data_IF_271462856339
#
_entry.id   IF_271462856339
#
_cell.length_a   1.000
_cell.length_b   1.000
_cell.length_c   1.000
_cell.angle_alpha   90.00
_cell.angle_beta   90.00
_cell.angle_gamma   90.00
#
_symmetry.space_group_name_H-M   'P 1'
#
loop_
_entity.id
_entity.type
_entity.pdbx_description
1 polymer ?
#
# COMPACT_ATOMS: atom_id res chain seq x y z
N UNK A 1 -1.31 15.94 -22.41
CA UNK A 1 -0.39 16.51 -22.48
C UNK A 1 0.11 16.51 -20.83
N UNK A 2 -0.75 17.48 -20.25
CA UNK A 2 -0.13 17.90 -18.71
C UNK A 2 -0.31 16.44 -18.09
N UNK A 3 -0.55 16.01 -18.03
CA UNK A 3 -0.84 14.43 -17.22
C UNK A 3 0.55 13.95 -17.57
N UNK A 4 1.04 13.75 -18.58
CA UNK A 4 2.42 13.18 -19.30
C UNK A 4 3.34 13.94 -18.76
N UNK A 5 3.41 14.93 -18.41
CA UNK A 5 4.61 16.01 -18.01
C UNK A 5 4.78 15.99 -16.62
N UNK A 6 3.28 15.80 -15.87
CA UNK A 6 3.59 15.32 -14.65
C UNK A 6 4.18 14.48 -14.21
N UNK A 7 3.77 13.30 -14.45
CA UNK A 7 4.14 12.09 -14.55
C UNK A 7 5.92 11.79 -14.94
N UNK A 8 6.16 12.35 -15.97
CA UNK A 8 7.45 12.35 -16.41
C UNK A 8 8.62 13.34 -15.01
N UNK A 9 7.77 14.26 -14.31
CA UNK A 9 8.14 14.76 -13.72
C UNK A 9 8.42 13.85 -12.33
N UNK A 10 7.62 13.67 -11.90
CA UNK A 10 7.62 13.05 -10.48
C UNK A 10 8.19 11.41 -10.52
N UNK A 11 8.11 10.86 -11.64
CA UNK A 11 9.28 9.71 -11.75
C UNK A 11 10.94 10.33 -12.06
N UNK A 12 11.22 11.44 -12.49
CA UNK A 12 12.46 12.17 -12.44
C UNK A 12 12.99 12.69 -11.03
N UNK A 13 11.67 13.51 -9.71
CA UNK A 13 12.20 13.46 -8.38
C UNK A 13 12.38 12.15 -8.05
N UNK A 14 11.59 11.37 -7.88
CA UNK A 14 11.80 9.83 -7.66
C UNK A 14 13.40 9.28 -7.31
N UNK A 15 13.52 9.38 -9.02
CA UNK A 15 14.63 8.96 -9.52
C UNK A 15 16.03 9.92 -8.61
N UNK A 16 16.00 11.07 -8.68
CA UNK A 16 16.71 11.99 -8.03
C UNK A 16 17.15 11.48 -6.76
N UNK A 17 16.17 11.59 -5.88
CA UNK A 17 15.87 11.16 -4.45
C UNK A 17 16.76 9.99 -4.13
N UNK A 18 16.45 8.58 -4.72
CA UNK A 18 16.73 7.87 -4.69
C UNK A 18 18.33 7.49 -4.97
N UNK A 19 18.74 8.26 -5.89
CA UNK A 19 20.36 8.09 -6.57
C UNK A 19 20.71 9.23 -5.18
N UNK A 20 20.23 9.92 -4.51
CA UNK A 20 20.56 10.47 -3.02
C UNK A 20 20.94 9.32 -1.92
N UNK A 21 19.65 9.04 -2.14
CA UNK A 21 19.93 7.50 -0.99
C UNK A 21 20.68 6.67 -0.78
N UNK A 22 21.14 5.82 -2.49
CA UNK A 22 22.07 5.00 -2.45
C UNK A 22 23.42 5.59 -2.87
N UNK A 23 23.45 6.59 -3.00
CA UNK A 23 25.08 7.50 -2.68
C UNK A 23 25.56 7.26 -1.04
N UNK A 24 24.68 7.92 -0.58
CA UNK A 24 24.69 8.22 1.22
C UNK A 24 24.87 6.87 1.79
N UNK A 25 24.30 5.86 1.47
CA UNK A 25 23.93 4.52 2.68
C UNK A 25 24.26 3.50 1.50
N UNK A 26 25.54 3.79 1.08
CA UNK A 26 26.15 2.56 -0.04
C UNK A 26 26.55 1.93 1.10
N UNK A 27 26.57 0.39 0.89
CA UNK A 27 26.77 -0.76 1.67
C UNK A 27 26.00 -1.26 2.96
N UNK A 28 24.92 -0.33 3.19
CA UNK A 28 24.24 -0.47 4.04
C UNK A 28 23.31 -0.55 4.02
N UNK A 29 22.48 -1.80 3.60
CA UNK A 29 21.19 -1.97 3.22
C UNK A 29 19.86 -1.73 3.92
N UNK A 30 19.95 -2.18 5.14
CA UNK A 30 19.09 -1.74 6.15
C UNK A 30 19.07 -0.06 6.23
N UNK A 31 19.47 0.14 6.43
CA UNK A 31 19.59 1.71 6.44
C UNK A 31 19.00 2.52 5.49
N UNK A 32 19.38 1.91 4.35
CA UNK A 32 18.68 2.18 2.92
C UNK A 32 17.48 2.01 2.62
N UNK A 33 16.84 0.82 3.02
CA UNK A 33 15.60 0.42 3.67
C UNK A 33 14.66 1.13 4.84
N UNK A 34 15.62 1.27 5.78
CA UNK A 34 14.76 2.48 6.90
C UNK A 34 14.72 3.62 6.35
N UNK A 35 15.52 4.44 5.62
CA UNK A 35 15.28 5.70 5.33
C UNK A 35 14.10 5.69 3.78
N UNK A 36 13.63 4.63 3.16
CA UNK A 36 12.85 4.32 2.01
C UNK A 36 11.27 4.44 2.84
N UNK A 37 11.49 3.23 4.19
CA UNK A 37 9.95 3.22 4.83
C UNK A 37 9.67 4.73 5.51
N UNK A 38 10.87 5.40 6.11
CA UNK A 38 10.53 6.35 6.50
C UNK A 38 10.03 7.53 5.79
N UNK A 39 9.96 7.55 4.74
CA UNK A 39 10.43 8.63 3.70
C UNK A 39 8.51 8.22 2.67
N UNK A 40 8.82 6.80 2.61
CA UNK A 40 7.18 6.12 1.49
C UNK A 40 6.24 6.39 3.06
N UNK A 41 6.27 6.02 3.96
CA UNK A 41 5.08 6.25 4.61
C UNK A 41 4.24 7.67 5.19
N UNK A 42 5.15 8.62 4.44
CA UNK A 42 4.68 10.40 4.31
C UNK A 42 3.73 10.43 4.17
N UNK A 43 3.49 10.59 2.71
CA UNK A 43 1.63 10.62 1.92
C UNK A 43 0.68 10.39 2.57
N UNK A 44 0.77 8.92 3.35
CA UNK A 44 -0.57 8.50 3.81
C UNK A 44 -1.18 9.17 5.15
N UNK A 45 0.28 9.84 6.17
CA UNK A 45 -0.46 10.74 6.82
C UNK A 45 -0.82 11.90 6.73
N UNK A 46 0.28 12.63 5.68
CA UNK A 46 -0.50 13.94 5.11
C UNK A 46 -1.52 13.78 4.61
N UNK A 47 -2.17 12.93 3.53
CA UNK A 47 -3.28 12.87 3.20
C UNK A 47 -4.43 12.90 4.19
N UNK A 48 -4.15 11.99 5.61
CA UNK A 48 -5.06 11.99 6.61
C UNK A 48 -5.16 13.70 7.13
N UNK A 49 -3.81 14.33 7.31
CA UNK A 49 -4.10 15.55 7.99
C UNK A 49 -4.58 16.71 7.33
N UNK A 50 -4.62 16.38 5.71
CA UNK A 50 -5.48 17.19 4.91
C UNK A 50 -6.81 17.10 5.05
N UNK A 51 -7.64 15.86 4.93
CA UNK A 51 -8.28 15.27 4.87
C UNK A 51 -9.29 15.08 6.73
N UNK A 52 -8.33 15.28 7.40
CA UNK A 52 -9.35 15.77 8.48
C UNK A 52 -9.17 17.47 8.91
N UNK A 53 -8.45 18.26 8.16
CA UNK A 53 -8.56 19.74 8.19
C UNK A 53 -9.73 19.55 7.60
N UNK A 54 -10.08 19.29 6.30
CA UNK A 54 -10.85 19.54 5.43
C UNK A 54 -12.63 19.46 6.11
N UNK A 55 -12.54 18.15 7.08
CA UNK A 55 -13.20 17.71 7.76
C UNK A 55 -13.68 19.15 8.82
N UNK A 56 -12.66 19.81 9.77
CA UNK A 56 -12.81 20.86 10.68
C UNK A 56 -13.07 21.98 10.22
N UNK A 57 -12.78 22.72 9.00
CA UNK A 57 -13.17 23.76 8.17
C UNK A 57 -14.69 23.66 7.59
N UNK A 58 -15.61 22.80 7.91
CA UNK A 58 -16.48 21.90 7.23
C UNK A 58 -17.03 21.65 6.11
N UNK A 59 -15.92 20.77 5.38
CA UNK A 59 -15.67 20.93 4.04
C UNK A 59 -16.51 18.92 4.18
N UNK A 60 -16.47 18.73 2.83
CA UNK A 60 -16.92 17.67 3.04
C UNK A 60 -16.06 15.96 3.67
N UNK A 61 -17.10 15.30 4.02
CA UNK A 61 -15.86 14.36 4.68
C UNK A 61 -15.71 12.74 4.02
N UNK A 62 -14.49 12.35 3.96
CA UNK A 62 -14.36 11.17 2.96
C UNK A 62 -14.46 10.00 3.77
N UNK A 63 -15.34 9.48 4.34
CA UNK A 63 -14.63 8.03 5.38
C UNK A 63 -13.58 7.18 5.02
N UNK A 64 -13.94 6.77 3.45
CA UNK A 64 -13.12 5.64 2.80
C UNK A 64 -11.99 6.03 2.56
N UNK A 65 -11.36 7.38 2.26
CA UNK A 65 -10.20 7.71 2.41
C UNK A 65 -9.47 7.83 3.13
N UNK A 66 -10.45 8.17 4.44
CA UNK A 66 -9.75 8.20 5.93
C UNK A 66 -9.33 6.37 5.97
N UNK A 67 -10.05 5.65 5.75
CA UNK A 67 -10.10 4.62 6.28
C UNK A 67 -8.82 3.85 5.41
N UNK A 68 -8.74 4.14 4.42
CA UNK A 68 -7.53 3.42 3.55
C UNK A 68 -6.13 4.12 3.48
N UNK A 69 -6.32 5.16 3.89
CA UNK A 69 -4.77 5.96 4.32
C UNK A 69 -4.21 5.70 5.60
N UNK A 70 -5.67 5.56 6.89
CA UNK A 70 -5.25 4.73 7.72
C UNK A 70 -4.79 3.63 7.71
N UNK A 71 -5.11 2.42 7.27
CA UNK A 71 -4.66 1.20 6.74
C UNK A 71 -3.19 1.07 6.55
N UNK A 72 -2.67 2.06 5.04
CA UNK A 72 -1.39 2.39 3.67
C UNK A 72 -0.53 2.87 5.13
N UNK A 73 -0.72 4.20 6.12
CA UNK A 73 0.22 4.05 7.04
C UNK A 73 0.67 3.47 8.36
N UNK A 74 -0.53 2.58 8.61
CA UNK A 74 -0.46 1.51 9.31
C UNK A 74 0.78 0.43 8.93
N UNK A 75 0.30 0.01 7.62
CA UNK A 75 1.49 -1.39 6.86
C UNK A 75 2.69 -0.70 6.79
N UNK A 76 2.96 0.95 6.03
CA UNK A 76 4.12 1.53 6.28
C UNK A 76 4.99 1.30 7.71
N UNK A 77 4.40 1.74 8.80
CA UNK A 77 4.62 1.95 9.98
C UNK A 77 5.24 0.66 10.57
N UNK A 78 4.33 -0.65 9.95
CA UNK A 78 5.20 -1.44 10.69
C UNK A 78 6.35 -1.80 9.75
N UNK A 79 5.83 -1.66 8.21
CA UNK A 79 7.46 -1.90 6.95
C UNK A 79 8.71 -1.08 7.77
N UNK A 80 8.45 0.04 8.29
CA UNK A 80 9.45 0.92 8.83
C UNK A 80 10.15 -0.19 10.76
N UNK A 81 9.41 -0.17 11.34
CA UNK A 81 9.89 -0.87 12.42
C UNK A 81 10.28 -2.19 12.31
N UNK A 82 10.42 -2.88 11.08
CA UNK A 82 10.93 -3.79 10.74
C UNK A 82 12.57 -3.64 10.63
N UNK A 83 12.59 -2.51 9.57
CA UNK A 83 13.76 -2.11 9.24
C UNK A 83 14.31 -1.75 10.32
N UNK A 84 13.60 -1.13 11.47
CA UNK A 84 14.38 -0.68 12.66
C UNK A 84 14.96 -1.94 13.57
N UNK A 85 14.21 -3.20 13.76
CA UNK A 85 14.71 -4.49 14.43
C UNK A 85 15.72 -4.64 13.61
N UNK A 86 15.52 -5.08 12.23
CA UNK A 86 17.26 -4.96 11.22
C UNK A 86 18.08 -4.12 11.43
N UNK A 87 18.23 -3.15 12.70
CA UNK A 87 19.48 -2.14 12.63
C UNK A 87 19.58 -1.02 11.77
N UNK A 88 18.50 -0.84 10.98
CA UNK A 88 18.64 0.28 9.83
C UNK A 88 18.48 1.50 10.38
N UNK A 89 17.84 1.92 11.77
CA UNK A 89 18.32 3.24 12.42
C UNK A 89 19.00 3.04 13.37
N UNK A 90 20.16 2.13 13.32
CA UNK A 90 21.44 2.37 14.27
C UNK A 90 22.22 3.63 14.16
N UNK A 91 22.25 4.16 13.52
CA UNK A 91 23.37 5.41 13.14
C UNK A 91 22.67 6.32 13.24
N UNK A 92 23.04 7.79 13.65
CA UNK A 92 22.74 8.94 13.98
C UNK A 92 22.17 9.79 12.64
N UNK A 93 23.21 9.21 12.12
CA UNK A 93 23.32 9.99 11.03
C UNK A 93 22.17 9.60 9.89
N UNK A 94 22.66 8.03 9.44
CA UNK A 94 21.14 7.76 8.89
C UNK A 94 19.61 7.86 9.26
N UNK A 95 19.40 8.19 10.88
CA UNK A 95 18.36 8.28 11.20
C UNK A 95 18.14 10.38 11.09
N UNK A 96 19.02 10.50 11.08
CA UNK A 96 18.76 12.73 11.01
C UNK A 96 18.25 12.21 9.81
N UNK A 97 19.22 11.85 8.78
CA UNK A 97 18.85 12.24 7.24
C UNK A 97 17.50 11.89 6.77
N UNK A 98 17.13 10.81 7.04
CA UNK A 98 15.48 10.24 7.09
C UNK A 98 14.59 10.90 7.36
N UNK A 99 14.77 11.17 8.93
CA UNK A 99 14.05 11.94 9.02
C UNK A 99 13.46 13.63 8.69
N UNK A 100 14.72 14.23 8.28
CA UNK A 100 14.59 15.33 7.58
C UNK A 100 13.86 15.48 6.11
N UNK A 101 14.84 14.38 5.57
CA UNK A 101 13.87 14.16 3.96
C UNK A 101 12.34 14.11 4.52
N UNK A 102 11.79 12.87 5.19
CA UNK A 102 10.29 13.03 5.41
C UNK A 102 9.75 13.97 5.83
N UNK A 103 10.36 14.76 6.31
CA UNK A 103 9.51 16.51 7.37
C UNK A 103 9.92 17.16 6.42
N UNK A 104 10.66 17.15 5.32
CA UNK A 104 10.73 17.83 4.23
C UNK A 104 9.10 17.69 2.55
N UNK A 105 9.52 16.53 3.04
CA UNK A 105 8.28 15.69 1.88
C UNK A 105 7.01 15.57 2.61
N UNK A 106 6.86 15.81 3.89
CA UNK A 106 5.60 15.94 4.78
C UNK A 106 4.80 17.07 4.25
N UNK A 107 5.58 18.27 4.23
CA UNK A 107 5.13 19.59 4.02
C UNK A 107 5.09 19.71 2.31
N UNK A 108 5.17 18.96 1.51
CA UNK A 108 5.78 18.53 0.29
C UNK A 108 4.60 18.59 -0.26
N UNK A 109 4.09 17.03 0.27
CA UNK A 109 2.64 16.70 0.35
C UNK A 109 1.46 16.98 0.63
N UNK A 110 1.75 17.41 1.79
CA UNK A 110 0.02 18.48 2.06
C UNK A 110 -0.26 19.45 1.41
N UNK A 111 1.16 20.24 0.94
CA UNK A 111 0.72 21.44 -0.08
C UNK A 111 -0.21 20.78 -1.52
N UNK A 112 0.69 19.71 -1.87
CA UNK A 112 0.48 19.01 -2.89
C UNK A 112 -1.24 18.61 -2.99
N UNK A 113 -1.66 17.84 -1.88
CA UNK A 113 -2.80 17.40 -2.16
C UNK A 113 -4.12 18.17 -1.75
N UNK A 114 -3.58 19.19 -0.88
CA UNK A 114 -4.47 20.45 -0.73
C UNK A 114 -4.93 20.98 -2.05
N UNK A 115 -4.26 21.14 -3.00
CA UNK A 115 -4.49 22.02 -3.99
C UNK A 115 -4.60 20.97 -5.32
N UNK A 116 -4.07 20.11 -5.73
CA UNK A 116 -3.62 18.88 -6.81
C UNK A 116 -3.36 17.48 -6.30
N UNK A 117 -4.38 16.73 -5.64
CA UNK A 117 -4.60 15.24 -5.08
C UNK A 117 -3.98 14.61 -6.31
N UNK A 118 -4.62 14.49 -7.03
CA UNK A 118 -4.49 13.26 -8.44
C UNK A 118 -2.78 13.58 -8.52
N UNK A 119 -1.96 14.67 -8.49
CA UNK A 119 -0.57 15.17 -8.59
C UNK A 119 0.08 14.76 -7.25
N UNK A 120 -0.44 14.31 -6.16
CA UNK A 120 0.16 13.88 -4.98
C UNK A 120 -0.01 12.36 -5.21
N UNK A 121 -0.92 11.62 -5.53
CA UNK A 121 -1.38 10.23 -5.77
C UNK A 121 -0.22 9.97 -7.05
N UNK A 122 -0.10 10.61 -7.84
CA UNK A 122 1.13 10.33 -9.00
C UNK A 122 2.55 10.21 -8.33
N UNK A 123 2.89 11.32 -7.58
CA UNK A 123 4.16 11.30 -6.92
C UNK A 123 3.96 10.04 -6.09
N UNK A 124 3.42 9.88 -5.04
CA UNK A 124 3.32 8.58 -4.26
C UNK A 124 3.20 6.98 -5.36
N UNK A 125 2.39 7.01 -5.98
CA UNK A 125 2.22 6.03 -7.13
C UNK A 125 4.14 5.56 -7.29
N UNK A 126 4.60 6.91 -8.18
CA UNK A 126 6.23 6.50 -8.49
C UNK A 126 7.10 6.10 -7.21
N UNK A 127 6.71 6.21 -5.83
CA UNK A 127 7.66 6.13 -4.67
C UNK A 127 7.27 4.66 -4.32
N UNK A 128 6.31 4.09 -4.31
CA UNK A 128 5.71 2.82 -4.33
C UNK A 128 6.49 2.23 -5.50
N UNK A 129 5.95 1.92 -6.71
CA UNK A 129 6.59 1.68 -7.86
C UNK A 129 8.29 1.34 -7.48
N UNK A 130 8.81 2.63 -7.18
CA UNK A 130 10.39 2.74 -6.35
C UNK A 130 10.45 1.56 -5.44
N UNK A 131 9.48 1.64 -4.17
CA UNK A 131 9.90 0.72 -3.07
C UNK A 131 9.73 -0.72 -3.41
N UNK A 132 8.80 -1.22 -4.15
CA UNK A 132 8.23 -2.84 -4.69
C UNK A 132 9.77 -2.91 -5.77
N UNK A 133 10.38 -2.17 -6.46
CA UNK A 133 11.47 -2.26 -7.57
C UNK A 133 12.47 -2.47 -6.48
N UNK A 134 13.08 -1.93 -5.18
CA UNK A 134 13.98 -2.03 -4.56
C UNK A 134 14.14 -3.23 -3.73
N UNK A 135 13.10 -3.61 -3.03
CA UNK A 135 12.73 -4.77 -2.56
C UNK A 135 12.83 -6.34 -3.38
N UNK A 136 12.24 -6.28 -4.46
CA UNK A 136 12.34 -7.33 -5.35
C UNK A 136 13.67 -7.65 -6.02
N UNK A 137 14.20 -6.73 -6.48
CA UNK A 137 15.95 -6.25 -6.29
C UNK A 137 16.66 -7.27 -5.54
N UNK A 138 16.56 -6.50 -4.42
CA UNK A 138 17.09 -7.32 -2.94
C UNK A 138 16.98 -8.81 -3.14
N UNK A 139 15.68 -8.88 -3.11
CA UNK A 139 15.30 -10.16 -2.96
C UNK A 139 16.04 -10.90 -3.73
N UNK A 140 15.98 -10.95 -5.00
CA UNK A 140 16.96 -11.30 -6.40
C UNK A 140 18.12 -11.90 -5.84
N UNK A 141 18.80 -10.74 -5.44
CA UNK A 141 20.42 -10.49 -5.43
C UNK A 141 20.55 -11.09 -3.74
N UNK A 142 19.85 -11.51 -2.99
CA UNK A 142 20.36 -11.91 -1.67
C UNK A 142 19.45 -12.93 -0.77
N UNK A 143 18.32 -13.36 -1.77
CA UNK A 143 17.71 -15.09 -1.75
C UNK A 143 18.08 -15.82 -0.83
N UNK A 144 19.61 -16.49 -1.42
CA UNK A 144 19.93 -17.34 0.05
C UNK A 144 19.88 -17.26 1.09
N UNK A 145 20.99 -15.67 1.49
CA UNK A 145 21.11 -15.46 2.66
C UNK A 145 19.95 -15.32 3.59
N UNK A 146 19.24 -14.81 3.07
CA UNK A 146 17.58 -14.22 3.79
C UNK A 146 16.72 -15.37 4.17
N UNK A 147 17.04 -16.37 3.25
CA UNK A 147 16.35 -17.75 4.02
C UNK A 147 17.11 -18.47 4.77
N UNK A 148 18.36 -17.45 5.27
CA UNK A 148 18.89 -18.35 6.40
C UNK A 148 19.18 -17.11 7.79
N UNK A 149 18.13 -16.22 7.56
CA UNK A 149 18.02 -14.98 8.60
C UNK A 149 16.49 -15.84 9.29
N UNK A 150 16.71 -15.15 10.68
CA UNK A 150 15.23 -15.14 11.32
C UNK A 150 14.58 -14.41 10.98
N UNK A 151 12.65 -14.78 11.18
CA UNK A 151 11.77 -13.45 11.02
C UNK A 151 11.99 -13.21 12.32
N UNK A 152 11.79 -11.32 11.78
CA UNK A 152 11.61 -10.46 12.79
C UNK A 152 10.78 -10.60 13.88
N UNK A 153 10.77 -10.35 15.17
CA UNK A 153 9.81 -10.52 16.35
C UNK A 153 8.26 -9.21 15.91
N UNK A 154 8.94 -8.34 15.34
CA UNK A 154 7.51 -7.46 14.53
C UNK A 154 7.24 -7.50 13.85
N UNK A 155 7.78 -8.55 12.77
CA UNK A 155 7.24 -8.87 11.34
C UNK A 155 6.08 -10.49 11.96
N UNK A 156 6.31 -10.88 12.60
CA UNK A 156 5.96 -12.55 12.99
C UNK A 156 4.53 -11.43 13.56
N UNK A 157 4.50 -10.54 14.50
CA UNK A 157 3.53 -10.14 15.03
C UNK A 157 2.55 -9.43 14.55
N UNK A 158 2.80 -8.52 13.02
CA UNK A 158 2.14 -7.92 11.94
C UNK A 158 1.44 -8.98 11.65
N UNK A 159 1.90 -9.55 10.35
CA UNK A 159 1.64 -10.39 9.49
C UNK A 159 1.08 -11.62 10.21
N UNK A 160 0.93 -12.32 11.30
CA UNK A 160 0.17 -13.52 11.54
C UNK A 160 -0.86 -13.18 12.95
N UNK A 161 -0.52 -12.35 13.41
CA UNK A 161 -1.86 -11.16 14.05
C UNK A 161 -2.64 -10.95 13.84
N UNK A 162 -3.87 -11.51 13.75
CA UNK A 162 -4.96 -10.51 13.12
C UNK A 162 -5.32 -9.31 13.15
N UNK A 163 -5.30 -8.84 14.59
CA UNK A 163 -5.70 -6.95 15.38
C UNK A 163 -4.56 -6.30 14.21
N UNK A 164 -3.47 -6.36 13.58
CA UNK A 164 -2.49 -5.80 13.19
C UNK A 164 -2.60 -5.41 11.69
N UNK A 165 -3.14 -6.15 11.16
CA UNK A 165 -3.28 -6.28 9.50
C UNK A 165 -4.09 -5.88 8.73
N UNK A 166 -4.25 -4.57 9.30
CA UNK A 166 -5.71 -3.91 8.75
C UNK A 166 -5.67 -4.01 7.11
N UNK A 167 -5.07 -3.87 6.04
CA UNK A 167 -4.64 -4.16 5.01
C UNK A 167 -5.39 -5.17 4.53
N UNK A 168 -5.63 -6.35 4.80
CA UNK A 168 -6.84 -7.18 4.10
C UNK A 168 -7.99 -6.60 3.94
N UNK A 169 -8.78 -5.39 4.86
CA UNK A 169 -9.72 -4.82 5.00
C UNK A 169 -10.09 -3.49 3.82
N UNK A 170 -8.49 -3.40 3.28
CA UNK A 170 -8.59 -2.17 2.28
C UNK A 170 -7.69 -2.42 1.13
N UNK A 171 -7.65 -3.50 0.80
CA UNK A 171 -6.81 -3.29 -0.56
C UNK A 171 -7.74 -3.57 -2.13
N UNK A 172 -7.45 -2.72 -2.74
CA UNK A 172 -7.90 -2.42 -4.05
C UNK A 172 -7.80 -3.58 -5.07
N UNK A 173 -6.63 -4.58 -4.90
CA UNK A 173 -6.71 -5.36 -6.15
C UNK A 173 -7.62 -6.27 -5.58
N UNK A 174 -8.47 -6.31 -6.78
CA UNK A 174 -9.72 -7.38 -7.03
C UNK A 174 -9.32 -8.52 -7.58
N UNK A 175 -8.39 -8.86 -7.91
CA UNK A 175 -7.39 -10.24 -8.11
C UNK A 175 -7.07 -10.83 -7.18
N UNK A 176 -7.28 -10.17 -5.47
CA UNK A 176 -7.10 -10.91 -4.74
C UNK A 176 -7.95 -11.00 -3.36
N UNK A 177 -9.19 -11.67 -4.17
CA UNK A 177 -10.35 -10.98 -2.85
C UNK A 177 -9.83 -12.08 -1.55
N UNK A 178 -8.90 -12.85 -1.10
CA UNK A 178 -8.50 -13.35 -0.15
C UNK A 178 -7.70 -12.41 1.51
N UNK A 179 -7.80 -12.98 2.23
CA UNK A 179 -7.10 -12.11 2.62
C UNK A 179 -5.24 -12.54 2.76
N UNK A 180 -5.03 -11.82 2.68
CA UNK A 180 -3.57 -11.95 2.63
C UNK A 180 -2.72 -12.12 3.93
N UNK A 181 -2.74 -13.34 4.69
CA UNK A 181 -1.85 -13.80 5.73
C UNK A 181 -0.53 -14.33 5.12
N UNK A 182 0.44 -13.73 4.85
CA UNK A 182 1.34 -14.39 4.60
C UNK A 182 2.49 -15.21 5.51
N UNK A 183 2.31 -16.98 5.30
CA UNK A 183 3.31 -17.35 6.45
C UNK A 183 4.80 -17.13 6.37
N UNK A 184 5.29 -16.96 7.13
CA UNK A 184 6.71 -16.36 7.88
C UNK A 184 7.49 -17.34 8.40
N UNK A 185 8.61 -18.16 7.54
CA UNK A 185 9.69 -19.00 8.06
C UNK A 185 10.54 -18.38 7.95
N UNK A 186 11.37 -17.15 7.58
CA UNK A 186 12.27 -16.65 7.01
C UNK A 186 12.08 -15.38 6.72
N UNK A 187 13.60 -14.37 7.03
CA UNK A 187 13.71 -12.63 6.71
C UNK A 187 13.48 -12.89 4.64
N UNK A 188 13.26 -13.88 4.31
CA UNK A 188 12.67 -13.84 2.73
C UNK A 188 11.58 -13.69 2.80
N UNK A 189 10.72 -14.41 3.07
CA UNK A 189 9.30 -14.60 3.32
C UNK A 189 8.84 -12.62 4.12
N UNK A 190 9.62 -12.75 4.62
CA UNK A 190 9.00 -11.39 5.20
C UNK A 190 9.46 -10.18 4.14
N UNK A 191 10.38 -10.17 3.53
CA UNK A 191 10.80 -9.50 2.48
C UNK A 191 9.81 -9.60 1.43
N UNK A 192 9.37 -11.09 0.71
CA UNK A 192 8.45 -10.70 -0.10
C UNK A 192 7.02 -10.08 0.29
N UNK A 193 6.82 -10.33 1.85
CA UNK A 193 5.47 -10.11 2.02
C UNK A 193 5.46 -8.14 1.92
N UNK A 194 6.35 -7.73 2.65
CA UNK A 194 6.63 -6.01 2.62
C UNK A 194 6.46 -5.64 0.52
N UNK A 195 7.73 -6.15 -0.16
CA UNK A 195 7.53 -6.39 -1.40
C UNK A 195 5.96 -6.30 -2.02
N UNK A 196 4.86 -6.79 -1.84
CA UNK A 196 3.68 -7.13 -2.12
C UNK A 196 2.94 -6.47 -1.26
N UNK A 197 2.91 -6.28 -0.45
CA UNK A 197 2.36 -4.72 0.49
C UNK A 197 2.76 -3.22 -0.22
N UNK A 198 3.68 -3.26 -1.06
CA UNK A 198 4.57 -1.79 -1.85
C UNK A 198 3.59 -2.25 -3.55
N UNK A 199 3.76 -3.21 -3.47
CA UNK A 199 2.60 -3.43 -4.99
C UNK A 199 1.29 -3.08 -4.79
N UNK A 200 0.40 -3.39 -3.83
CA UNK A 200 -1.15 -2.59 -3.57
C UNK A 200 -0.72 -1.26 -3.36
N UNK A 201 -0.01 -0.86 -2.61
CA UNK A 201 0.10 0.85 -2.54
C UNK A 201 -0.07 1.30 -3.58
N UNK A 202 0.91 1.08 -4.75
CA UNK A 202 1.32 1.35 -6.29
C UNK A 202 -0.23 1.21 -6.71
N UNK A 203 -1.02 0.32 -6.65
CA UNK A 203 -2.30 0.07 -7.38
C UNK A 203 -3.30 0.74 -6.67
N UNK A 204 -3.03 1.18 -5.50
CA UNK A 204 -4.12 1.98 -5.45
C UNK A 204 -4.10 3.38 -4.98
N UNK A 205 -3.19 3.80 -5.49
CA UNK A 205 -2.13 5.39 -5.95
C UNK A 205 -2.77 4.99 -7.18
N UNK A 206 -2.56 4.23 -8.12
CA UNK A 206 -3.04 4.19 -9.55
C UNK A 206 -4.27 4.21 -9.65
N UNK A 207 -5.30 3.28 -8.66
CA UNK A 207 -6.85 3.65 -8.86
C UNK A 207 -7.15 5.16 -8.66
N UNK A 208 -6.74 5.87 -7.40
CA UNK A 208 -6.74 7.64 -7.17
C UNK A 208 -6.43 8.25 -8.21
N UNK A 209 -5.36 8.21 -8.62
CA UNK A 209 -4.59 8.97 -9.84
C UNK A 209 -5.57 9.32 -11.14
N UNK A 210 -6.57 8.44 -10.84
CA UNK A 210 -7.53 8.64 -12.30
C UNK A 210 -8.77 9.04 -11.79
N UNK A 211 -10.05 8.68 -12.02
CA UNK A 211 -11.35 8.67 -11.51
C UNK A 211 -11.50 9.05 -10.08
N UNK A 212 -11.12 9.46 -9.04
CA UNK A 212 -10.99 9.19 -7.75
C UNK A 212 -12.92 8.68 -7.30
N UNK A 213 -14.00 9.43 -7.60
CA UNK A 213 -15.47 9.19 -7.50
C UNK A 213 -15.70 7.65 -8.03
N UNK A 214 -14.99 7.82 -9.16
CA UNK A 214 -14.86 6.25 -9.79
C UNK A 214 -14.32 5.02 -8.61
N UNK A 215 -13.53 5.36 -8.46
CA UNK A 215 -12.80 4.49 -7.53
C UNK A 215 -13.31 4.06 -5.96
N UNK A 216 -13.66 5.47 -5.18
CA UNK A 216 -14.53 5.31 -4.10
C UNK A 216 -15.80 4.98 -4.02
N UNK A 217 -16.74 4.62 -5.17
CA UNK A 217 -17.94 4.55 -5.54
C UNK A 217 -17.79 2.75 -4.94
N UNK A 218 -16.82 2.38 -6.23
CA UNK A 218 -16.43 0.77 -6.58
C UNK A 218 -15.97 0.41 -5.09
N UNK A 219 -15.17 0.46 -4.45
CA UNK A 219 -14.69 0.17 -3.25
C UNK A 219 -15.58 0.38 -2.14
N UNK A 220 -16.30 0.94 -1.98
CA UNK A 220 -17.96 1.35 -1.27
C UNK A 220 -18.96 0.43 -1.74
N UNK A 221 -18.85 -0.10 -3.18
CA UNK A 221 -19.84 -1.21 -3.35
C UNK A 221 -18.97 -2.93 -3.04
N UNK A 222 -17.93 -2.22 -3.06
CA UNK A 222 -16.90 -3.69 -2.78
C UNK A 222 -17.53 -3.98 -1.24
N UNK A 223 -17.36 -3.28 -0.59
CA UNK A 223 -17.04 -3.18 1.05
C UNK A 223 -18.94 -3.75 1.15
N UNK A 224 -19.48 -3.14 0.42
CA UNK A 224 -21.23 -3.48 0.92
C UNK A 224 -21.14 -5.06 0.63
N UNK A 225 -20.96 -5.36 -0.33
CA UNK A 225 -21.35 -6.81 -0.67
C UNK A 225 -20.56 -7.81 -0.26
N UNK A 226 -18.96 -7.60 0.71
CA UNK A 226 -18.21 -8.56 1.42
C UNK A 226 -18.89 -7.96 2.80
N UNK A 227 -19.69 -7.33 3.08
CA UNK A 227 -20.44 -7.40 4.31
C UNK A 227 -21.69 -7.99 3.72
N UNK A 228 -22.32 -7.69 3.40
CA UNK A 228 -23.69 -8.85 2.58
C UNK A 228 -23.38 -10.16 2.62
N UNK A 229 -22.50 -10.44 1.91
CA UNK A 229 -21.85 -11.93 1.96
C UNK A 229 -21.51 -12.68 3.63
N UNK A 230 -20.38 -11.83 3.96
CA UNK A 230 -20.72 -12.26 5.92
C UNK A 230 -21.66 -12.46 6.83
N UNK A 231 -22.88 -11.32 6.51
CA UNK A 231 -24.38 -11.74 7.03
C UNK A 231 -24.55 -12.76 6.75
N UNK A 232 -25.00 -13.00 5.54
CA UNK A 232 -25.27 -14.21 4.74
C UNK A 232 -25.14 -15.69 5.36
N UNK A 233 -23.28 -15.78 5.14
CA UNK A 233 -22.57 -16.64 5.73
C UNK A 233 -23.12 -16.79 7.13
N UNK A 234 -23.23 -16.38 8.12
CA UNK A 234 -22.71 -16.11 9.62
C UNK A 234 -24.63 -16.21 9.72
N UNK A 235 -25.65 -16.48 8.89
CA UNK A 235 -26.64 -16.85 8.80
C UNK A 235 -27.05 -17.99 8.86
N UNK A 236 -26.16 -18.60 7.46
CA UNK A 236 -26.11 -20.12 7.30
C UNK A 236 -25.49 -21.02 8.52
N UNK A 237 -24.33 -20.33 9.15
CA UNK A 237 -23.19 -21.56 9.98
C UNK A 237 -23.87 -21.80 11.09
N UNK A 238 -24.77 -22.20 11.63
CA UNK A 238 -25.39 -23.26 12.56
C UNK A 238 -24.55 -24.86 12.19
N UNK A 239 -23.39 -24.63 11.75
CA UNK A 239 -22.58 -25.96 11.78
C UNK A 239 -22.03 -26.24 10.50
N UNK A 240 -21.16 -25.89 9.90
CA UNK A 240 -19.50 -26.73 9.31
C UNK A 240 -18.97 -24.76 8.74
N UNK A 241 -18.04 -24.97 9.37
CA UNK A 241 -16.98 -24.49 9.13
C UNK A 241 -16.00 -24.35 7.37
N UNK A 242 -16.20 -25.42 6.98
CA UNK A 242 -15.83 -25.54 5.47
C UNK A 242 -16.89 -25.16 4.08
N UNK A 243 -17.43 -25.41 4.47
CA UNK A 243 -18.98 -24.84 4.13
C UNK A 243 -18.71 -22.91 3.74
N UNK A 244 -18.12 -22.77 5.12
CA UNK A 244 -18.40 -21.51 4.55
C UNK A 244 -17.14 -21.09 3.74
N UNK A 245 -15.97 -21.11 3.23
CA UNK A 245 -14.93 -20.93 2.83
C UNK A 245 -15.54 -21.43 1.40
N UNK A 246 -16.12 -22.35 0.69
CA UNK A 246 -16.41 -22.81 -0.55
C UNK A 246 -17.71 -21.76 -0.66
N UNK A 247 -18.75 -21.30 -0.25
CA UNK A 247 -19.82 -20.28 -0.43
C UNK A 247 -18.87 -18.87 -0.79
N UNK A 248 -18.27 -18.19 0.31
CA UNK A 248 -17.72 -17.31 -0.42
C UNK A 248 -16.51 -17.24 -1.51
N UNK A 249 -16.25 -18.29 -2.19
CA UNK A 249 -15.08 -18.32 -3.37
C UNK A 249 -16.06 -18.70 -4.82
N UNK A 250 -17.28 -19.39 -4.21
CA UNK A 250 -18.26 -19.49 -5.71
C UNK A 250 -18.83 -18.02 -5.93
N UNK A 251 -19.00 -17.11 -4.48
CA UNK A 251 -19.63 -15.71 -4.79
C UNK A 251 -18.65 -15.15 -5.65
N UNK A 252 -17.33 -14.62 -5.08
CA UNK A 252 -16.88 -13.91 -5.50
C UNK A 252 -16.11 -14.23 -7.44
N UNK A 253 -16.31 -15.33 -7.62
CA UNK A 253 -16.31 -16.14 -8.64
C UNK A 253 -17.18 -15.83 -9.88
N UNK A 254 -18.41 -15.65 -9.37
CA UNK A 254 -19.41 -15.44 -10.03
C UNK A 254 -19.27 -14.11 -10.34
N UNK A 255 -19.21 -12.46 -9.37
CA UNK A 255 -19.16 -11.66 -9.68
C UNK A 255 -17.94 -10.91 -10.83
N UNK A 256 -16.19 -11.92 -10.34
CA UNK A 256 -15.88 -11.73 -11.62
C UNK A 256 -16.02 -12.19 -13.12
N UNK A 257 -16.74 -12.80 -13.47
CA UNK A 257 -17.51 -13.08 -14.66
C UNK A 257 -18.54 -11.87 -15.05
N UNK A 258 -19.03 -11.51 -13.98
CA UNK A 258 -20.24 -10.80 -14.36
C UNK A 258 -19.31 -8.83 -14.57
N UNK A 259 -17.87 -8.53 -14.03
CA UNK A 259 -17.24 -7.30 -14.44
C UNK A 259 -16.11 -7.84 -15.72
N UNK A 260 -15.76 -9.45 -16.23
CA UNK A 260 -15.17 -9.50 -17.30
C UNK A 260 -16.28 -9.51 -18.32
N UNK A 261 -17.47 -9.50 -18.24
CA UNK A 261 -18.63 -9.51 -19.21
C UNK A 261 -18.80 -8.48 -19.23
N UNK A 262 -19.03 -7.32 -18.71
CA UNK A 262 -19.06 -5.52 -18.91
C UNK A 262 -18.22 -5.36 -19.83
N UNK A 263 -17.00 -5.04 -19.70
CA UNK A 263 -15.78 -4.79 -19.95
C UNK A 263 -15.65 -5.50 -21.52
N UNK A 264 -16.20 -6.43 -21.88
CA UNK A 264 -16.09 -6.65 -23.11
C UNK A 264 -17.21 -6.26 -23.97
N UNK A 265 -18.26 -5.72 -23.36
CA UNK A 265 -19.34 -4.85 -24.23
C UNK A 265 -19.05 -3.34 -24.59
N UNK A 266 -17.81 -2.83 -24.14
CA UNK A 266 -17.66 -1.16 -23.76
C UNK A 266 -16.84 -1.17 -25.47
N UNK A 267 -16.61 -2.01 -26.45
CA UNK A 267 -15.42 -2.09 -27.09
C UNK A 267 -16.06 -1.97 -28.31
N UNK A 268 -17.19 -2.38 -28.59
CA UNK A 268 -17.94 -2.03 -30.15
C UNK A 268 -19.20 -1.32 -30.03
N UNK A 269 -18.18 0.06 -30.19
CA UNK A 269 -19.06 1.02 -31.09
C UNK A 269 -18.21 2.25 -31.19
N UNK A 270 -17.35 2.54 -32.36
CA UNK A 270 -16.92 3.36 -32.64
C UNK A 270 -15.71 2.94 -33.96
N UNK A 271 -16.80 3.51 -35.07
CA UNK A 271 -16.55 3.65 -36.31
C UNK A 271 -17.30 4.90 -37.08
#
# INVERSE_FOLDING_TARGET
>A
MLPQVVDALNEKVVKAIKGGIDVFMADRDFARFYALETVARVPYFAYLSVLHLKETLGWWREPVLLKIHFAEAWNELHHLRIMEDLGGNDRYEDRFLAQHMAFAYYWTVVGLYLFAPSFAYNLNRHVEEHAFETYDRYLHEHEAWLKTQPVPAVARRYYETGDLYLFDSFQTNVERPTPRRPQLESLYDVFCAVRDDEREHALTMTAFEGDLGAALTAQEDLARELERVAEQTLMVSDGDEATLAEGIAITLSAERQAVEGSAVEGEVDVL
#
